data_IF_439105027503
#
_entry.id   IF_439105027503
#
_cell.length_a   1.000
_cell.length_b   1.000
_cell.length_c   1.000
_cell.angle_alpha   90.00
_cell.angle_beta   90.00
_cell.angle_gamma   90.00
#
_symmetry.space_group_name_H-M   'P 1'
#
loop_
_entity.id
_entity.type
_entity.pdbx_description
1 polymer ?
#
# COMPACT_ATOMS: atom_id res chain seq x y z
N UNK A 1 8.73 -0.29 3.92
CA UNK A 1 7.82 0.16 3.04
C UNK A 1 7.16 1.70 3.96
N UNK A 2 6.60 1.06 5.02
CA UNK A 2 6.08 2.29 6.02
C UNK A 2 6.82 3.33 6.95
N UNK A 3 8.14 2.85 7.06
CA UNK A 3 9.34 3.68 7.52
C UNK A 3 9.76 4.95 6.21
N UNK A 4 9.81 4.34 5.04
CA UNK A 4 10.40 4.94 3.49
C UNK A 4 8.86 5.89 3.49
N UNK A 5 7.58 5.44 3.72
CA UNK A 5 6.51 6.70 3.79
C UNK A 5 6.95 7.91 4.46
N UNK A 6 7.54 7.83 5.89
CA UNK A 6 7.84 9.13 6.26
C UNK A 6 8.72 9.91 5.64
N UNK A 7 9.87 9.43 5.59
CA UNK A 7 11.05 10.02 5.04
C UNK A 7 10.39 11.16 3.42
N UNK A 8 9.45 9.96 2.75
CA UNK A 8 8.70 10.83 1.49
C UNK A 8 7.91 11.85 2.08
N UNK A 9 7.70 11.80 2.98
CA UNK A 9 6.61 13.01 3.55
C UNK A 9 7.26 14.26 4.43
N UNK A 10 8.41 14.07 4.48
CA UNK A 10 9.50 15.09 5.14
C UNK A 10 10.16 15.69 4.12
N UNK A 11 10.08 15.30 3.48
CA UNK A 11 10.65 15.74 2.39
C UNK A 11 9.97 16.56 1.26
N UNK A 12 8.19 16.37 1.63
CA UNK A 12 7.67 17.49 0.92
C UNK A 12 7.27 18.47 2.29
N UNK A 13 8.09 19.95 2.04
CA UNK A 13 7.57 20.95 2.90
C UNK A 13 6.47 21.41 3.06
N UNK A 14 5.35 21.10 2.27
CA UNK A 14 3.91 21.23 2.55
C UNK A 14 3.21 20.56 2.96
N UNK A 15 3.38 19.62 3.72
CA UNK A 15 2.92 18.59 4.23
C UNK A 15 3.46 17.72 5.92
N UNK A 16 2.43 17.72 6.68
CA UNK A 16 2.79 17.30 7.73
C UNK A 16 3.04 15.69 7.50
N UNK A 17 4.19 15.26 8.18
CA UNK A 17 4.69 13.75 8.40
C UNK A 17 3.53 12.99 8.87
N UNK A 18 2.94 11.81 8.87
CA UNK A 18 1.51 10.82 9.20
C UNK A 18 2.41 10.19 10.29
N UNK A 19 1.80 10.24 11.54
CA UNK A 19 1.88 9.50 12.57
C UNK A 19 2.10 7.71 11.94
N UNK A 20 2.85 6.73 11.95
CA UNK A 20 3.02 5.28 11.72
C UNK A 20 2.82 4.08 12.15
N UNK A 21 2.17 3.45 11.99
CA UNK A 21 2.37 2.04 12.49
C UNK A 21 1.61 1.05 11.85
N UNK A 22 3.29 -0.33 11.72
CA UNK A 22 2.56 -1.01 11.18
C UNK A 22 2.50 -2.33 11.79
N UNK A 23 1.06 -3.65 11.50
CA UNK A 23 1.61 -4.57 11.83
C UNK A 23 0.96 -5.85 11.09
N UNK A 24 2.08 -6.81 11.13
CA UNK A 24 2.52 -7.53 10.08
C UNK A 24 2.40 -8.44 10.89
N UNK A 25 2.39 -9.97 9.83
CA UNK A 25 2.71 -11.46 10.12
C UNK A 25 3.16 -12.01 9.26
N UNK A 26 4.52 -12.05 9.37
CA UNK A 26 4.92 -13.08 7.76
C UNK A 26 3.93 -14.62 7.32
N UNK A 27 3.65 -14.26 5.71
CA UNK A 27 2.38 -15.04 5.32
C UNK A 27 1.48 -15.58 5.65
N UNK A 28 0.75 -14.10 6.47
CA UNK A 28 -0.44 -13.79 6.83
C UNK A 28 -1.73 -13.36 6.02
N UNK A 29 -2.92 -13.95 6.29
CA UNK A 29 -3.85 -12.77 5.36
C UNK A 29 -4.60 -11.74 6.10
N UNK A 30 -5.25 -11.36 5.52
CA UNK A 30 -6.32 -10.84 6.43
C UNK A 30 -6.86 -11.02 7.58
N UNK A 31 -7.66 -12.52 7.24
CA UNK A 31 -8.00 -13.59 8.39
C UNK A 31 -7.24 -14.26 9.90
N UNK A 32 -6.29 -13.52 9.74
CA UNK A 32 -4.85 -13.64 10.68
C UNK A 32 -5.28 -12.57 11.52
N UNK A 33 -5.55 -11.17 11.59
CA UNK A 33 -5.80 -10.35 12.07
C UNK A 33 -6.90 -9.85 12.98
N UNK A 34 -6.32 -9.63 13.99
CA UNK A 34 -7.63 -9.08 14.87
C UNK A 34 -7.37 -7.57 14.74
N UNK A 35 -8.20 -6.76 13.86
CA UNK A 35 -7.90 -5.28 13.69
C UNK A 35 -8.86 -4.67 14.72
N UNK A 36 -10.23 -5.12 15.45
CA UNK A 36 -10.36 -4.37 16.10
C UNK A 36 -9.60 -4.19 17.40
N UNK A 37 -8.51 -5.27 18.24
CA UNK A 37 -7.44 -5.05 19.19
C UNK A 37 -6.47 -4.19 18.66
N UNK A 38 -5.93 -4.46 17.54
CA UNK A 38 -5.22 -3.74 17.18
C UNK A 38 -5.82 -1.85 17.38
N UNK A 39 -6.80 -1.76 17.18
CA UNK A 39 -7.44 -0.76 17.06
C UNK A 39 -8.05 0.33 18.75
N UNK A 40 -8.48 -0.73 19.14
CA UNK A 40 -9.00 -0.66 20.68
C UNK A 40 -8.08 -0.93 21.97
N UNK A 41 -7.23 -1.90 21.54
CA UNK A 41 -6.87 -2.66 22.84
C UNK A 41 -5.40 -1.17 22.99
N UNK A 42 -5.16 -0.25 23.89
CA UNK A 42 -4.13 0.93 24.56
C UNK A 42 -3.14 0.01 24.92
N UNK A 43 -2.81 -1.23 25.03
CA UNK A 43 -2.08 -2.06 25.85
C UNK A 43 -0.91 -2.85 24.19
N UNK A 44 -1.47 -2.33 22.75
CA UNK A 44 -0.63 -2.63 21.57
C UNK A 44 0.09 -1.19 21.43
N UNK A 45 0.91 -1.08 21.82
CA UNK A 45 1.47 -0.36 21.46
C UNK A 45 2.24 -0.11 20.08
N UNK A 46 2.12 1.57 19.99
CA UNK A 46 2.07 2.40 18.65
C UNK A 46 3.79 2.83 18.45
N UNK A 47 4.52 2.65 17.70
CA UNK A 47 5.35 3.22 17.15
C UNK A 47 5.87 4.00 15.93
N UNK A 48 7.22 4.57 15.74
CA UNK A 48 7.91 4.87 14.87
C UNK A 48 9.30 4.13 14.97
N UNK A 49 9.35 3.61 13.35
CA UNK A 49 11.32 3.64 13.63
C UNK A 49 11.69 4.72 12.54
N UNK A 50 13.06 5.26 13.28
CA UNK A 50 13.70 5.90 12.40
C UNK A 50 14.65 5.27 11.67
N UNK A 51 14.80 5.63 10.59
CA UNK A 51 15.36 4.76 9.23
C UNK A 51 16.50 4.70 9.35
N UNK A 52 17.11 6.09 10.11
CA UNK A 52 18.51 6.04 9.79
C UNK A 52 19.60 5.50 11.13
N UNK A 53 18.81 5.47 12.38
CA UNK A 53 19.38 4.92 13.26
C UNK A 53 18.59 3.53 13.58
N UNK A 54 17.87 3.15 13.10
CA UNK A 54 16.77 2.44 13.64
C UNK A 54 16.66 2.04 14.49
N UNK A 55 16.18 3.07 15.18
CA UNK A 55 15.76 3.47 16.57
C UNK A 55 14.29 3.42 17.01
N UNK A 56 13.45 3.17 17.78
CA UNK A 56 12.13 3.32 18.01
C UNK A 56 11.67 4.24 18.93
N UNK A 57 10.59 5.49 18.66
CA UNK A 57 10.05 5.85 19.63
C UNK A 57 8.45 5.42 19.73
N UNK A 58 8.16 5.16 20.96
CA UNK A 58 6.67 5.30 21.28
C UNK A 58 5.48 5.93 21.35
N UNK A 59 4.28 6.28 20.65
CA UNK A 59 3.70 6.89 21.02
C UNK A 59 2.79 6.64 21.93
N UNK A 60 2.20 7.74 22.95
CA UNK A 60 1.70 7.70 23.81
C UNK A 60 -0.10 7.58 23.33
N UNK A 61 -0.33 8.64 22.39
CA UNK A 61 -1.73 8.76 21.64
C UNK A 61 -1.52 7.80 20.44
N UNK A 62 -3.15 7.20 20.76
CA UNK A 62 -3.49 6.00 19.42
C UNK A 62 -4.68 6.65 18.68
N UNK A 63 -4.94 8.28 18.27
CA UNK A 63 -5.78 8.51 17.31
C UNK A 63 -5.02 7.97 15.74
N UNK A 64 -6.21 7.45 15.15
CA UNK A 64 -6.22 6.57 13.60
C UNK A 64 -6.90 7.10 13.17
N UNK A 65 -6.50 7.97 12.07
CA UNK A 65 -7.12 8.30 10.95
C UNK A 65 -7.61 7.33 9.91
N UNK A 66 -6.58 6.84 9.52
CA UNK A 66 -6.76 5.50 8.71
C UNK A 66 -5.98 4.49 8.84
N UNK A 67 -6.70 3.27 8.52
CA UNK A 67 -6.08 2.06 8.38
C UNK A 67 -6.08 1.61 7.02
N UNK A 68 -4.88 1.14 6.24
CA UNK A 68 -4.54 0.65 4.91
C UNK A 68 -4.13 -1.22 5.37
N UNK A 69 -5.47 -1.44 4.27
CA UNK A 69 -5.42 -3.05 4.48
C UNK A 69 -5.01 -4.02 3.58
N UNK A 70 -4.00 -4.87 3.68
CA UNK A 70 -3.05 -5.57 2.54
C UNK A 70 -3.39 -7.40 2.69
N UNK A 71 -4.18 -7.81 1.66
CA UNK A 71 -3.92 -9.36 1.86
C UNK A 71 -2.85 -10.27 1.39
N UNK A 72 -2.78 -11.64 0.99
CA UNK A 72 -1.31 -11.72 0.33
C UNK A 72 -1.87 -11.80 -1.04
N UNK A 73 -0.83 -11.85 -1.94
CA UNK A 73 -0.73 -11.49 -3.21
C UNK A 73 -1.69 -12.33 -4.08
N UNK A 74 -2.06 -13.73 -3.40
CA UNK A 74 -2.93 -14.73 -4.23
C UNK A 74 -3.96 -15.15 -3.19
N UNK A 75 -4.03 -14.57 -2.37
CA UNK A 75 -5.54 -14.57 -1.59
C UNK A 75 -6.84 -14.51 -2.43
N UNK A 76 -6.62 -13.69 -2.95
CA UNK A 76 -7.90 -12.76 -3.76
C UNK A 76 -8.36 -13.46 -4.66
N UNK A 77 -7.18 -14.34 -5.74
CA UNK A 77 -7.42 -14.91 -7.30
C UNK A 77 -7.21 -16.49 -6.79
N UNK A 78 -7.14 -16.87 -5.14
CA UNK A 78 -6.80 -18.10 -5.32
C UNK A 78 -8.25 -18.93 -4.66
N UNK A 79 -8.85 -19.77 -5.63
CA UNK A 79 -10.49 -20.19 -5.47
C UNK A 79 -10.73 -20.63 -4.11
N UNK A 80 -9.58 -21.53 -3.40
CA UNK A 80 -9.64 -21.81 -1.59
C UNK A 80 -9.58 -20.32 -0.53
N UNK A 81 -9.35 -19.41 -0.86
CA UNK A 81 -9.06 -18.48 -0.26
C UNK A 81 -10.21 -16.83 -0.58
N UNK A 82 -10.27 -16.94 -1.79
CA UNK A 82 -11.02 -15.33 -2.55
C UNK A 82 -12.43 -15.17 -1.29
N UNK A 83 -13.13 -16.74 -1.25
CA UNK A 83 -14.44 -16.27 0.26
C UNK A 83 -13.89 -15.58 1.49
N UNK A 84 -12.68 -15.81 1.60
CA UNK A 84 -11.73 -15.44 3.24
C UNK A 84 -11.71 -14.32 2.73
N UNK A 85 -11.05 -13.88 1.41
CA UNK A 85 -10.17 -12.28 1.13
C UNK A 85 -11.75 -11.36 0.96
N UNK A 86 -12.73 -11.58 0.74
CA UNK A 86 -13.95 -10.95 0.79
C UNK A 86 -14.39 -11.02 2.01
N UNK A 87 -14.32 -12.06 3.51
CA UNK A 87 -15.11 -12.26 4.08
C UNK A 87 -14.73 -10.90 5.02
N UNK A 88 -12.86 -11.01 4.91
CA UNK A 88 -12.20 -10.79 6.08
C UNK A 88 -12.16 -8.51 5.68
N UNK A 89 -12.20 -8.67 4.23
CA UNK A 89 -11.86 -6.87 3.82
C UNK A 89 -13.16 -6.34 4.27
N UNK A 90 -14.57 -7.43 4.06
CA UNK A 90 -15.89 -6.47 4.37
C UNK A 90 -16.16 -6.58 6.39
N UNK A 91 -15.26 -7.55 6.84
CA UNK A 91 -15.47 -7.78 8.48
C UNK A 91 -14.41 -6.97 9.15
N UNK A 92 -13.32 -6.47 8.38
CA UNK A 92 -12.25 -5.20 8.96
C UNK A 92 -13.03 -3.72 8.07
N UNK A 93 -13.18 -3.96 7.30
CA UNK A 93 -13.70 -2.05 6.91
C UNK A 93 -14.49 -1.99 7.66
N UNK A 94 -16.35 -2.44 8.01
CA UNK A 94 -16.48 -2.61 8.69
C UNK A 94 -16.12 -2.43 10.16
N UNK A 95 -15.70 -2.53 11.29
CA UNK A 95 -14.67 -2.45 12.24
C UNK A 95 -14.16 -1.34 11.97
N UNK A 96 -13.40 -1.03 11.23
CA UNK A 96 -12.50 0.17 11.43
C UNK A 96 -13.65 1.44 10.84
N UNK A 97 -14.63 1.11 10.23
CA UNK A 97 -15.70 2.87 10.13
C UNK A 97 -16.21 2.40 11.43
N UNK A 98 -16.55 1.69 12.24
CA UNK A 98 -17.52 1.51 13.54
C UNK A 98 -16.59 2.65 14.21
N UNK A 99 -15.27 2.86 14.60
CA UNK A 99 -14.29 3.76 14.94
C UNK A 99 -14.10 4.92 14.42
N UNK A 100 -15.10 5.68 13.73
CA UNK A 100 -14.58 6.52 12.83
C UNK A 100 -13.70 6.57 11.89
N UNK A 101 -12.80 5.91 11.62
CA UNK A 101 -11.56 5.27 10.98
C UNK A 101 -12.13 5.40 9.11
N UNK A 102 -10.87 5.72 8.58
CA UNK A 102 -11.32 5.45 7.06
C UNK A 102 -10.40 4.23 7.41
N UNK A 103 -11.13 2.82 6.13
CA UNK A 103 -10.54 2.06 5.66
C UNK A 103 -9.79 2.07 4.05
N UNK A 104 -8.81 1.63 3.93
CA UNK A 104 -8.39 1.41 2.80
C UNK A 104 -7.92 0.23 1.87
N UNK A 105 -8.30 -0.09 0.64
CA UNK A 105 -7.76 -1.17 0.75
C UNK A 105 -5.83 -1.10 -0.31
N UNK A 106 -5.59 -2.15 -0.09
CA UNK A 106 -3.84 -1.78 -0.92
C UNK A 106 -3.86 -3.03 -1.83
N UNK A 107 -4.20 -2.87 -3.14
CA UNK A 107 -3.58 -3.61 -3.68
C UNK A 107 -1.97 -4.44 -4.54
N UNK A 108 -2.14 -5.44 -4.00
CA UNK A 108 -0.82 -5.84 -4.52
C UNK A 108 -0.55 -5.92 -5.77
N UNK A 109 0.71 -6.56 -5.98
CA UNK A 109 1.37 -6.85 -7.49
C UNK A 109 1.31 -8.39 -7.42
N UNK A 110 1.42 -8.46 -8.76
CA UNK A 110 1.62 -10.10 -9.79
C UNK A 110 2.82 -10.53 -9.21
N UNK A 111 3.09 -11.45 -9.23
CA UNK A 111 4.66 -12.20 -9.25
C UNK A 111 5.38 -11.72 -10.34
N UNK A 112 6.53 -11.69 -10.49
CA UNK A 112 7.49 -11.15 -11.83
C UNK A 112 7.14 -11.81 -13.13
N UNK A 113 7.22 -13.54 -12.83
CA UNK A 113 7.00 -14.27 -13.68
C UNK A 113 5.82 -14.69 -14.00
N UNK A 114 4.80 -14.40 -13.46
CA UNK A 114 3.35 -14.18 -13.69
C UNK A 114 2.22 -12.68 -14.00
N UNK A 115 2.64 -12.25 -15.01
CA UNK A 115 2.23 -11.04 -14.96
C UNK A 115 0.56 -10.37 -15.24
N UNK A 116 0.26 -11.92 -15.74
CA UNK A 116 -1.26 -11.90 -15.99
C UNK A 116 -1.75 -12.53 -14.41
N UNK A 117 -1.76 -12.36 -13.35
CA UNK A 117 -2.20 -12.20 -12.25
C UNK A 117 -2.77 -10.59 -11.93
N UNK A 118 -1.78 -9.94 -12.63
CA UNK A 118 -2.58 -8.15 -12.51
C UNK A 118 -3.95 -8.42 -12.97
N UNK A 119 -4.41 -8.98 -13.67
CA UNK A 119 -5.68 -8.96 -14.47
C UNK A 119 -6.93 -9.52 -13.53
N UNK A 120 -6.82 -10.55 -12.71
CA UNK A 120 -6.97 -10.74 -11.90
C UNK A 120 -6.93 -10.34 -10.40
N UNK A 121 -6.26 -10.08 -10.06
CA UNK A 121 -6.08 -9.07 -9.23
C UNK A 121 -6.70 -8.13 -9.16
N UNK A 122 -6.87 -7.01 -10.32
CA UNK A 122 -7.40 -5.96 -10.56
C UNK A 122 -9.26 -6.34 -10.24
N UNK A 123 -9.41 -7.27 -10.86
CA UNK A 123 -11.37 -7.58 -10.75
C UNK A 123 -11.63 -8.12 -9.33
N UNK A 124 -10.37 -8.94 -9.09
CA UNK A 124 -10.97 -9.31 -7.15
C UNK A 124 -11.01 -7.62 -6.22
N UNK A 125 -10.01 -7.04 -6.59
CA UNK A 125 -9.62 -6.18 -5.57
C UNK A 125 -10.43 -5.08 -6.04
N UNK A 126 -11.42 -4.62 -7.01
CA UNK A 126 -12.30 -3.26 -7.50
C UNK A 126 -13.68 -3.94 -7.08
N UNK A 127 -14.12 -5.70 -7.49
CA UNK A 127 -15.00 -5.46 -6.68
C UNK A 127 -15.25 -5.60 -5.11
N UNK A 128 -14.48 -5.99 -4.32
CA UNK A 128 -13.94 -6.03 -2.70
C UNK A 128 -14.21 -4.72 -2.29
N UNK A 129 -13.72 -3.82 -3.45
CA UNK A 129 -13.47 -2.05 -2.70
C UNK A 129 -15.06 -1.56 -3.13
N UNK A 130 -15.62 -1.93 -4.40
CA UNK A 130 -16.85 -1.85 -4.55
C UNK A 130 -18.14 -1.93 -3.87
N UNK A 131 -18.37 -3.38 -3.54
CA UNK A 131 -18.72 -4.00 -2.27
C UNK A 131 -18.65 -3.03 -1.09
N UNK A 132 -17.48 -2.67 -0.49
CA UNK A 132 -17.20 -2.31 0.78
C UNK A 132 -17.18 -0.76 1.26
N UNK A 133 -17.25 0.22 -0.31
CA UNK A 133 -17.04 1.37 -0.77
C UNK A 133 -16.07 1.79 -0.22
N UNK A 134 -14.63 1.28 -0.40
CA UNK A 134 -13.14 1.26 -0.17
C UNK A 134 -12.88 2.23 -1.15
N UNK A 135 -11.89 3.17 -0.75
CA UNK A 135 -10.78 3.57 -1.27
C UNK A 135 -9.92 2.64 -2.00
N UNK A 136 -8.93 3.00 -2.34
CA UNK A 136 -7.99 1.79 -3.27
C UNK A 136 -6.98 2.40 -3.47
N UNK A 137 -5.47 2.09 -3.04
CA UNK A 137 -3.86 2.34 -3.78
C UNK A 137 -3.86 0.88 -4.78
N UNK A 138 -3.75 1.18 -6.03
CA UNK A 138 -3.58 0.50 -6.80
C UNK A 138 -1.81 0.14 -7.57
N UNK A 139 -1.30 -0.23 -6.34
CA UNK A 139 0.40 -0.93 -6.60
C UNK A 139 0.52 -1.42 -7.38
N UNK A 140 -0.45 -2.54 -7.62
CA UNK A 140 0.11 -3.60 -8.65
C UNK A 140 -0.06 -3.00 -10.17
N UNK A 141 -0.88 -2.16 -10.37
CA UNK A 141 -0.81 -1.49 -11.72
C UNK A 141 0.64 -0.65 -11.79
N UNK A 142 1.11 -0.26 -10.79
CA UNK A 142 2.67 0.69 -11.39
C UNK A 142 3.50 -0.41 -10.87
N UNK A 143 3.55 -1.39 -10.79
CA UNK A 143 4.52 -2.65 -10.80
C UNK A 143 4.13 -3.29 -12.07
N UNK A 144 3.14 -3.66 -12.72
CA UNK A 144 3.15 -4.30 -13.79
C UNK A 144 3.49 -3.12 -15.19
N UNK A 145 3.18 -1.66 -14.99
CA UNK A 145 3.68 -0.49 -15.60
C UNK A 145 5.10 -0.95 -16.30
N UNK A 146 5.80 -0.58 -15.10
CA UNK A 146 7.26 -0.85 -14.95
C UNK A 146 7.92 -1.95 -15.57
N UNK A 147 7.51 -3.20 -14.97
CA UNK A 147 7.87 -4.54 -15.72
C UNK A 147 7.73 -4.39 -17.03
N UNK A 148 6.60 -3.75 -17.50
CA UNK A 148 6.38 -3.97 -19.23
C UNK A 148 7.42 -2.22 -19.44
N UNK A 149 7.71 -1.69 -19.05
CA UNK A 149 7.73 -0.47 -19.78
C UNK A 149 9.22 0.16 -19.29
N UNK A 150 9.76 -0.44 -18.61
CA UNK A 150 11.31 -0.20 -17.75
C UNK A 150 11.91 -1.42 -17.26
N UNK A 151 11.88 -2.63 -18.52
CA UNK A 151 12.33 -3.96 -17.82
C UNK A 151 13.71 -3.94 -17.50
N UNK A 152 14.56 -2.74 -17.40
CA UNK A 152 16.18 -2.70 -16.52
C UNK A 152 15.87 -2.64 -15.15
N UNK A 153 14.44 -1.90 -14.94
CA UNK A 153 14.68 -1.78 -13.71
C UNK A 153 14.14 -2.95 -12.47
N UNK A 154 14.53 -3.21 -11.82
CA UNK A 154 14.02 -4.62 -11.28
C UNK A 154 13.20 -4.21 -9.97
N UNK A 155 11.86 -4.59 -9.60
CA UNK A 155 11.16 -4.38 -8.59
C UNK A 155 10.86 -5.65 -7.57
N UNK A 156 11.80 -6.80 -8.10
CA UNK A 156 11.58 -8.02 -7.27
C UNK A 156 12.99 -8.14 -6.45
N UNK A 157 12.91 -9.10 -5.67
CA UNK A 157 13.81 -9.97 -4.60
C UNK A 157 13.83 -10.81 -5.81
N UNK A 158 14.92 -11.94 -5.18
CA UNK A 158 15.44 -13.62 -6.17
C UNK A 158 14.05 -14.32 -6.47
N UNK A 159 13.25 -14.03 -5.23
CA UNK A 159 12.02 -15.07 -5.35
C UNK A 159 11.03 -14.66 -6.33
N UNK A 160 11.00 -13.63 -6.75
CA UNK A 160 9.92 -13.04 -7.98
C UNK A 160 8.65 -12.53 -7.21
N UNK A 161 8.76 -12.20 -6.26
CA UNK A 161 7.63 -12.46 -5.26
C UNK A 161 7.38 -11.04 -4.28
N UNK A 162 8.28 -10.46 -3.54
CA UNK A 162 9.08 -9.40 -2.75
C UNK A 162 9.39 -8.83 -3.28
N UNK A 163 9.08 -7.05 -2.88
CA UNK A 163 9.89 -6.00 -3.33
C UNK A 163 11.15 -5.97 -3.10
N UNK A 164 11.98 -5.77 -3.99
CA UNK A 164 13.07 -5.24 -4.18
C UNK A 164 13.27 -3.54 -3.41
N UNK A 165 14.44 -2.87 -3.50
CA UNK A 165 14.50 -1.58 -3.09
C UNK A 165 13.74 -0.50 -3.59
N UNK A 166 13.79 -0.99 -5.18
CA UNK A 166 13.07 -0.12 -5.93
C UNK A 166 11.53 -0.23 -5.88
N UNK A 167 11.35 -1.50 -5.40
CA UNK A 167 9.88 -1.89 -5.61
C UNK A 167 8.80 -1.44 -4.14
N UNK A 168 9.91 -2.04 -3.42
CA UNK A 168 9.36 -0.63 -1.89
C UNK A 168 9.35 0.75 -2.03
N UNK A 169 10.04 1.63 -2.89
CA UNK A 169 10.32 2.51 -3.38
C UNK A 169 8.91 3.13 -4.08
N UNK A 170 8.75 2.35 -5.10
CA UNK A 170 7.39 2.21 -5.57
C UNK A 170 6.18 2.20 -5.36
N UNK A 171 6.01 1.03 -4.39
CA UNK A 171 4.92 0.99 -3.30
C UNK A 171 4.81 2.09 -2.16
N UNK A 172 5.95 2.52 -1.90
CA UNK A 172 5.64 3.55 -0.72
C UNK A 172 5.17 4.96 -1.41
N UNK A 173 5.37 5.53 -2.41
CA UNK A 173 5.14 6.39 -3.89
C UNK A 173 3.62 6.13 -3.85
N UNK A 174 3.43 5.16 -4.57
CA UNK A 174 1.76 4.49 -4.38
C UNK A 174 0.86 5.33 -3.14
N UNK A 175 1.74 4.69 -1.93
CA UNK A 175 0.76 5.22 -0.77
C UNK A 175 0.83 6.91 -0.56
N UNK A 176 1.81 7.18 -1.04
CA UNK A 176 1.90 8.93 -0.90
C UNK A 176 0.57 9.45 -1.72
N UNK A 177 0.88 9.14 -2.92
CA UNK A 177 0.13 9.70 -3.86
C UNK A 177 -1.56 9.68 -3.26
N UNK A 178 -1.57 7.98 -2.56
CA UNK A 178 -2.88 7.74 -2.87
C UNK A 178 -3.50 8.32 -1.25
N UNK A 179 -3.07 9.05 -0.56
CA UNK A 179 -3.10 9.47 0.77
C UNK A 179 -3.06 11.29 0.58
N UNK A 180 -2.38 11.69 -0.12
CA UNK A 180 -1.97 13.08 -0.47
C UNK A 180 -2.51 13.74 -1.52
N UNK A 181 -2.82 12.82 -1.91
CA UNK A 181 -3.07 13.55 -3.68
C UNK A 181 -2.25 14.29 -4.39
N UNK A 182 -0.90 14.32 -3.96
CA UNK A 182 0.01 14.93 -4.54
C UNK A 182 1.09 14.30 -5.31
N UNK A 183 1.94 15.08 -6.04
CA UNK A 183 2.43 14.66 -7.10
C UNK A 183 4.04 14.12 -6.34
N UNK A 184 4.86 12.60 -6.72
CA UNK A 184 6.15 12.74 -5.72
C UNK A 184 7.10 13.03 -6.97
N UNK A 185 6.65 13.56 -8.01
CA UNK A 185 8.02 14.06 -8.91
C UNK A 185 8.37 15.52 -8.21
N UNK A 186 10.01 15.00 -8.01
CA UNK A 186 10.77 15.88 -7.46
C UNK A 186 11.20 15.67 -6.23
N UNK A 187 10.31 15.00 -5.75
CA UNK A 187 10.63 14.56 -3.98
C UNK A 187 12.33 14.36 -4.12
N UNK A 188 13.06 14.96 -2.51
CA UNK A 188 14.39 15.07 -3.08
C UNK A 188 14.67 13.57 -2.09
N UNK A 189 13.74 12.76 -1.59
CA UNK A 189 13.80 11.42 -1.16
C UNK A 189 14.17 10.04 -1.97
N UNK A 190 14.80 9.67 -2.13
CA UNK A 190 15.02 8.52 -2.76
C UNK A 190 15.94 7.28 -2.60
N UNK A 191 15.71 7.35 -1.38
CA UNK A 191 15.53 5.83 -0.67
C UNK A 191 17.14 5.37 -0.90
N UNK A 192 18.11 6.59 -1.57
CA UNK A 192 19.47 5.95 -1.86
C UNK A 192 19.64 5.20 -3.26
N UNK A 193 18.27 5.18 -4.16
CA UNK A 193 18.24 4.81 -5.62
C UNK A 193 18.89 5.87 -6.50
N UNK A 194 19.27 5.03 -7.02
CA UNK A 194 19.64 6.00 -8.94
C UNK A 194 18.72 6.97 -8.94
N UNK A 195 19.36 7.85 -9.00
CA UNK A 195 18.37 9.47 -9.58
C UNK A 195 17.74 9.18 -10.58
N UNK A 196 17.86 8.67 -11.81
CA UNK A 196 17.13 8.42 -12.78
C UNK A 196 16.05 7.26 -12.71
N UNK A 197 16.56 6.16 -11.77
CA UNK A 197 15.41 4.92 -11.42
C UNK A 197 14.76 6.01 -10.92
N UNK A 198 14.82 6.45 -9.54
CA UNK A 198 14.16 7.03 -8.55
C UNK A 198 13.42 7.98 -9.44
N UNK A 199 13.59 8.90 -10.15
CA UNK A 199 12.12 9.91 -11.27
C UNK A 199 11.23 8.69 -11.89
N UNK A 200 11.85 7.80 -12.87
CA UNK A 200 10.61 6.76 -13.16
C UNK A 200 10.13 6.34 -12.06
N UNK A 201 10.31 6.26 -11.14
CA UNK A 201 9.47 5.38 -10.42
C UNK A 201 8.22 6.31 -9.86
N UNK A 202 8.81 7.72 -9.51
CA UNK A 202 8.24 8.78 -9.01
C UNK A 202 7.12 9.26 -10.08
N UNK A 203 7.37 9.65 -10.92
CA UNK A 203 6.26 9.96 -12.27
C UNK A 203 5.55 8.71 -12.92
N UNK A 204 6.00 7.26 -12.52
CA UNK A 204 4.92 6.45 -12.79
C UNK A 204 4.19 6.11 -11.84
N UNK A 205 4.94 6.35 -10.16
CA UNK A 205 3.65 6.09 -9.21
C UNK A 205 2.56 7.70 -9.48
N UNK A 206 3.03 8.77 -9.63
CA UNK A 206 2.23 9.75 -10.24
C UNK A 206 1.18 9.30 -11.51
N UNK A 207 1.54 9.13 -12.64
CA UNK A 207 0.91 8.95 -14.22
C UNK A 207 -0.11 7.46 -13.21
N UNK A 208 -0.23 6.70 -12.61
CA UNK A 208 -1.01 5.12 -12.74
C UNK A 208 -1.83 5.82 -11.57
N UNK A 209 -1.64 6.69 -10.19
CA UNK A 209 -2.14 7.47 -9.18
C UNK A 209 -3.43 7.98 -10.14
N UNK A 210 -3.13 8.69 -11.29
CA UNK A 210 -4.08 9.77 -11.36
C UNK A 210 -5.34 9.12 -12.75
N UNK A 211 -4.79 7.66 -13.48
CA UNK A 211 -5.29 7.16 -14.25
C UNK A 211 -6.53 5.89 -13.80
N UNK A 212 -6.10 6.07 -12.25
CA UNK A 212 -6.77 5.01 -11.44
C UNK A 212 -8.05 5.98 -11.07
N UNK A 213 -7.48 7.41 -10.71
CA UNK A 213 -8.77 8.47 -10.47
C UNK A 213 -9.82 8.28 -11.27
N UNK A 214 -9.51 8.80 -12.68
CA UNK A 214 -10.22 9.02 -13.56
C UNK A 214 -11.04 7.65 -14.14
N UNK A 215 -10.62 6.30 -13.91
CA UNK A 215 -11.18 5.21 -14.06
C UNK A 215 -12.34 5.01 -12.93
N UNK A 216 -11.72 5.16 -11.35
CA UNK A 216 -12.94 5.29 -10.77
C UNK A 216 -13.59 5.93 -10.92
N UNK A 217 -13.93 7.38 -10.81
CA UNK A 217 -15.02 8.66 -11.77
C UNK A 217 -15.46 8.08 -12.62
N UNK A 218 -14.96 7.34 -13.45
CA UNK A 218 -16.29 6.90 -15.29
C UNK A 218 -16.75 5.90 -14.60
N UNK A 219 -16.61 5.01 -13.69
CA UNK A 219 -16.96 3.80 -12.93
C UNK A 219 -18.13 4.06 -11.67
N UNK A 220 -18.28 5.43 -11.86
CA UNK A 220 -19.59 5.59 -10.74
C UNK A 220 -18.89 4.25 -8.99
N UNK A 221 -17.46 4.52 -8.79
CA UNK A 221 -17.00 4.05 -7.48
C UNK A 221 -16.95 5.01 -6.78
#
# INVERSE_FOLDING_TARGET
MHNHLGDIYDADPELNTPRRRSITINGSSLSWHDVESYISNKEIGAFTIDSDTNTYEAYEDQDIDVVIMMDCSLCPINDKRKDSFYKYVKKHSETIRSKGIEPILFMTWPYKNKPEMQQQLEKEFFKASKLNKLRMIPAGQAFLYINQNFPNINLYTEDLRHPSKEGTYLAALMIFTSLSNKTPVGNSYIMGLDPDVAKILQEVAWLMHKDFQKRVMNSGL
#
